data_IF_998933974819
#
_entry.id   IF_998933974819
#
_cell.length_a   1.000
_cell.length_b   1.000
_cell.length_c   1.000
_cell.angle_alpha   90.00
_cell.angle_beta   90.00
_cell.angle_gamma   90.00
#
_symmetry.space_group_name_H-M   'P 1'
#
loop_
_entity.id
_entity.type
_entity.pdbx_description
1 polymer ?
#
# COMPACT_ATOMS: atom_id res chain seq x y z
N UNK A 1 6.52 -0.17 21.00
CA UNK A 1 6.05 0.58 19.52
C UNK A 1 5.13 1.76 19.99
N UNK A 2 5.94 2.90 19.80
CA UNK A 2 4.92 4.05 19.90
C UNK A 2 3.59 4.63 19.41
N UNK A 3 2.53 4.53 19.81
CA UNK A 3 1.16 4.52 19.16
C UNK A 3 1.29 6.41 19.30
N UNK A 4 0.40 6.78 18.26
CA UNK A 4 0.32 8.09 17.81
C UNK A 4 -1.22 8.42 18.29
N UNK A 5 -1.85 9.08 19.30
CA UNK A 5 -3.28 9.45 19.79
C UNK A 5 -3.67 10.33 19.52
N UNK A 6 -3.31 11.68 18.48
CA UNK A 6 -3.95 12.91 18.37
C UNK A 6 -4.86 12.83 17.43
N UNK A 7 -6.06 13.34 17.38
CA UNK A 7 -7.03 13.48 16.15
C UNK A 7 -6.78 13.01 15.05
N UNK A 8 -5.54 14.34 14.48
CA UNK A 8 -4.69 14.61 12.85
C UNK A 8 -3.54 13.12 12.66
N UNK A 9 -3.34 12.57 13.98
CA UNK A 9 -2.55 11.29 13.58
C UNK A 9 -3.67 9.79 13.20
N UNK A 10 -4.87 10.13 14.13
CA UNK A 10 -5.59 8.97 13.87
C UNK A 10 -6.41 8.98 12.19
N UNK A 11 -6.71 10.38 12.03
CA UNK A 11 -7.10 10.16 11.00
C UNK A 11 -6.06 9.70 9.95
N UNK A 12 -4.58 10.24 9.87
CA UNK A 12 -3.99 9.85 8.51
C UNK A 12 -3.72 8.33 8.62
N UNK A 13 -3.91 7.84 10.09
CA UNK A 13 -3.96 6.05 9.75
C UNK A 13 -4.63 5.34 9.60
N UNK A 14 -6.17 5.87 8.93
CA UNK A 14 -7.62 5.26 8.83
C UNK A 14 -7.15 5.63 7.57
N UNK A 15 -6.93 7.17 6.82
CA UNK A 15 -6.58 7.17 5.62
C UNK A 15 -5.46 6.01 4.68
N UNK A 16 -4.01 5.94 5.50
CA UNK A 16 -3.18 5.37 5.10
C UNK A 16 -3.56 3.88 5.03
N UNK A 17 -4.60 3.55 5.88
CA UNK A 17 -4.79 2.09 5.93
C UNK A 17 -6.36 1.60 4.89
N UNK A 18 -6.82 3.02 4.52
CA UNK A 18 -7.87 2.49 3.31
C UNK A 18 -7.20 2.64 2.01
N UNK A 19 -5.85 3.58 1.81
CA UNK A 19 -5.27 3.04 1.09
C UNK A 19 -4.69 2.02 0.83
N UNK A 20 -3.59 1.74 1.39
CA UNK A 20 -3.33 -0.15 1.68
C UNK A 20 -4.50 -1.35 1.14
N UNK A 21 -5.46 -0.91 1.81
CA UNK A 21 -6.86 -2.23 1.46
C UNK A 21 -7.30 -2.10 -0.06
N UNK A 22 -7.11 -0.40 -0.84
CA UNK A 22 -7.84 -0.23 -1.95
C UNK A 22 -7.22 -0.70 -2.70
N UNK A 23 -5.34 -0.69 -2.79
CA UNK A 23 -3.96 -0.70 -3.64
C UNK A 23 -3.96 -2.24 -3.30
N UNK A 24 -3.92 -2.93 -2.03
CA UNK A 24 -4.34 -4.09 -2.20
C UNK A 24 -5.51 -5.48 -2.98
N UNK A 25 -6.65 -4.70 -3.11
CA UNK A 25 -7.74 -5.08 -4.00
C UNK A 25 -7.37 -4.58 -5.29
N UNK A 26 -6.43 -3.48 -5.64
CA UNK A 26 -6.86 -3.40 -6.72
C UNK A 26 -5.33 -4.18 -7.51
N UNK A 27 -4.13 -4.46 -6.82
CA UNK A 27 -3.45 -5.68 -7.03
C UNK A 27 -3.76 -7.02 -7.39
N UNK A 28 -4.50 -7.31 -6.81
CA UNK A 28 -5.70 -9.15 -6.60
C UNK A 28 -6.20 -8.85 -7.79
N UNK A 29 -7.23 -8.11 -7.98
CA UNK A 29 -7.85 -7.90 -9.16
C UNK A 29 -7.25 -7.55 -10.66
N UNK A 30 -5.92 -6.67 -10.98
CA UNK A 30 -5.66 -6.81 -12.02
C UNK A 30 -4.61 -8.00 -11.72
N UNK A 31 -3.60 -8.58 -11.23
CA UNK A 31 -3.24 -10.00 -11.37
C UNK A 31 -4.31 -11.27 -11.54
N UNK A 32 -5.64 -10.99 -11.17
CA UNK A 32 -6.39 -11.87 -11.58
C UNK A 32 -6.96 -11.95 -12.83
N UNK A 33 -7.39 -10.70 -13.40
CA UNK A 33 -7.07 -10.63 -15.00
C UNK A 33 -6.49 -10.52 -15.68
N UNK A 34 -5.14 -10.80 -15.38
CA UNK A 34 -3.85 -10.96 -16.05
C UNK A 34 -3.84 -12.60 -16.42
N UNK A 35 -3.91 -13.11 -15.44
CA UNK A 35 -3.71 -14.61 -15.29
C UNK A 35 -4.99 -15.44 -16.15
N UNK A 36 -6.07 -14.49 -16.05
CA UNK A 36 -6.90 -15.09 -16.97
C UNK A 36 -6.88 -14.51 -18.31
N UNK A 37 -5.91 -13.81 -18.85
CA UNK A 37 -5.96 -13.17 -20.10
C UNK A 37 -4.80 -13.89 -20.81
N UNK A 38 -3.77 -14.19 -19.78
CA UNK A 38 -2.35 -14.67 -20.69
C UNK A 38 -2.04 -16.28 -20.99
N UNK A 39 -3.64 -17.12 -20.84
CA UNK A 39 -3.39 -18.23 -21.64
C UNK A 39 -2.93 -19.29 -21.08
N UNK A 40 -3.08 -20.24 -21.55
CA UNK A 40 -2.23 -21.59 -21.34
C UNK A 40 -0.49 -21.73 -21.45
N UNK A 41 -0.58 -20.81 -22.55
CA UNK A 41 1.02 -21.02 -23.28
C UNK A 41 2.17 -20.55 -22.37
N UNK A 42 1.73 -19.70 -21.33
CA UNK A 42 2.41 -18.61 -20.48
C UNK A 42 2.96 -19.35 -19.19
N UNK A 43 2.23 -20.46 -18.86
CA UNK A 43 3.01 -21.67 -18.00
C UNK A 43 4.26 -21.29 -17.35
N UNK A 44 5.12 -20.82 -17.65
CA UNK A 44 6.57 -20.35 -17.18
C UNK A 44 6.86 -19.30 -15.99
N UNK A 45 5.85 -18.40 -16.47
CA UNK A 45 5.85 -16.97 -15.56
C UNK A 45 5.02 -16.96 -14.73
N UNK A 46 3.65 -18.27 -15.11
CA UNK A 46 2.61 -17.60 -14.09
C UNK A 46 3.20 -17.90 -12.42
N UNK A 47 4.28 -19.49 -11.92
CA UNK A 47 4.47 -19.14 -10.87
C UNK A 47 5.10 -17.70 -10.13
N UNK A 48 5.96 -17.02 -10.92
CA UNK A 48 6.87 -16.36 -10.14
C UNK A 48 5.56 -14.65 -10.52
N UNK A 49 4.57 -14.32 -11.34
CA UNK A 49 3.43 -14.20 -11.10
C UNK A 49 2.56 -14.13 -9.92
N UNK A 50 2.28 -14.99 -9.93
CA UNK A 50 1.47 -15.76 -8.72
C UNK A 50 2.51 -15.21 -7.04
N UNK A 51 3.69 -15.66 -7.02
CA UNK A 51 4.31 -15.22 -5.62
C UNK A 51 4.41 -13.79 -5.79
N UNK A 52 4.46 -12.93 -6.96
CA UNK A 52 4.96 -11.51 -6.64
C UNK A 52 3.80 -10.75 -6.18
N UNK A 53 2.54 -11.17 -7.02
CA UNK A 53 0.78 -11.04 -6.54
C UNK A 53 0.77 -11.06 -5.21
N UNK A 54 1.19 -12.34 -4.52
CA UNK A 54 1.12 -12.95 -2.96
C UNK A 54 1.72 -11.88 -1.86
N UNK A 55 3.20 -11.80 -2.35
CA UNK A 55 4.11 -10.82 -2.24
C UNK A 55 3.56 -9.56 -1.88
N UNK A 56 2.89 -8.66 -3.01
CA UNK A 56 2.18 -7.33 -2.65
C UNK A 56 1.51 -7.56 -2.05
N UNK A 57 0.36 -8.09 -2.13
CA UNK A 57 -0.90 -8.56 -1.47
C UNK A 57 -0.40 -8.68 0.50
N UNK A 58 0.34 -9.44 0.56
CA UNK A 58 0.77 -9.03 2.01
C UNK A 58 1.53 -8.22 2.77
N UNK A 59 2.31 -7.59 1.85
CA UNK A 59 2.98 -6.31 2.09
C UNK A 59 1.79 -4.85 2.29
N UNK A 60 0.93 -5.31 1.06
CA UNK A 60 -0.05 -3.94 1.63
C UNK A 60 -1.37 -4.40 2.74
N UNK A 61 -1.27 -5.87 3.09
CA UNK A 61 -2.09 -5.95 4.00
C UNK A 61 -1.06 -5.66 5.44
N UNK A 62 -0.20 -6.01 5.76
CA UNK A 62 0.76 -5.67 6.49
C UNK A 62 0.48 -4.49 6.93
N UNK A 63 1.08 -3.93 6.02
CA UNK A 63 0.99 -2.38 5.94
C UNK A 63 -0.64 -1.59 6.40
N UNK A 64 -1.84 -2.10 5.98
CA UNK A 64 -3.41 -1.46 6.29
C UNK A 64 -3.31 -2.47 8.14
N UNK A 65 -3.07 -3.33 7.98
CA UNK A 65 -3.11 -3.69 9.83
C UNK A 65 -2.07 -3.16 10.56
N UNK A 66 -1.06 -2.34 10.04
CA UNK A 66 0.06 -1.52 10.86
C UNK A 66 -0.43 -0.18 11.10
N UNK A 67 -1.13 0.17 10.43
CA UNK A 67 -1.96 1.56 10.04
C UNK A 67 -3.15 1.56 11.05
N UNK A 68 -4.05 0.46 10.64
CA UNK A 68 -5.03 -0.11 11.51
C UNK A 68 -5.01 0.05 13.61
N UNK A 69 -3.88 -0.20 13.76
CA UNK A 69 -3.40 -0.54 14.99
C UNK A 69 -2.69 0.80 15.41
N UNK A 70 -2.39 1.94 14.56
CA UNK A 70 -1.58 3.33 14.71
C UNK A 70 -0.29 2.78 14.77
N UNK A 71 0.31 2.04 14.05
CA UNK A 71 1.55 1.95 14.53
C UNK A 71 2.61 2.69 13.39
N UNK A 72 3.57 3.70 14.21
CA UNK A 72 4.48 4.63 13.56
C UNK A 72 5.04 4.25 12.28
N UNK A 73 5.77 2.94 12.93
CA UNK A 73 6.73 2.54 12.65
C UNK A 73 5.83 2.13 10.68
N UNK A 74 4.45 1.35 10.89
CA UNK A 74 3.95 1.41 9.05
C UNK A 74 3.72 2.24 8.55
N UNK A 75 3.42 3.61 9.06
CA UNK A 75 3.26 4.83 8.81
C UNK A 75 4.19 4.88 7.76
N UNK A 76 5.57 5.10 8.66
CA UNK A 76 6.98 5.32 7.72
C UNK A 76 6.99 4.34 6.71
N UNK A 77 7.05 3.19 7.26
CA UNK A 77 6.99 2.28 6.19
C UNK A 77 6.05 2.23 4.45
N UNK A 78 5.00 2.74 4.83
CA UNK A 78 4.10 3.11 3.29
C UNK A 78 4.50 4.69 2.87
N UNK A 79 5.28 5.37 3.33
CA UNK A 79 6.11 6.57 3.77
C UNK A 79 7.26 6.33 1.93
N UNK A 80 7.98 5.30 2.75
CA UNK A 80 9.15 5.34 1.80
C UNK A 80 8.49 4.34 0.87
N UNK A 81 7.48 2.93 0.87
CA UNK A 81 6.77 2.08 -0.14
C UNK A 81 6.28 3.41 -1.38
N UNK A 82 5.67 4.29 -0.59
CA UNK A 82 5.11 4.73 -1.75
C UNK A 82 5.44 5.64 -2.52
N UNK A 83 7.11 6.45 -1.93
CA UNK A 83 7.91 7.00 -2.93
C UNK A 83 8.53 6.54 -3.71
N UNK A 84 9.02 5.15 -3.31
CA UNK A 84 9.87 3.68 -4.22
C UNK A 84 8.72 3.70 -5.31
N UNK A 85 7.25 3.57 -5.36
CA UNK A 85 6.61 3.39 -5.90
C UNK A 85 6.31 4.31 -7.26
N UNK A 86 6.05 5.78 -6.55
CA UNK A 86 6.06 6.89 -7.59
C UNK A 86 7.00 6.92 -8.61
N UNK A 87 8.14 6.16 -8.29
CA UNK A 87 9.35 6.59 -9.26
C UNK A 87 9.35 5.36 -10.23
N UNK A 88 8.82 4.16 -10.20
CA UNK A 88 7.98 3.54 -11.01
C UNK A 88 6.82 3.25 -11.85
N UNK A 89 6.40 4.23 -11.26
CA UNK A 89 4.50 3.80 -12.15
C UNK A 89 3.83 5.70 -12.02
N UNK A 90 3.86 5.84 -13.25
CA UNK A 90 2.65 7.10 -13.20
C UNK A 90 1.29 6.98 -12.55
N UNK A 91 0.28 5.94 -12.62
CA UNK A 91 -0.52 5.68 -11.88
C UNK A 91 0.30 5.79 -10.17
N UNK A 92 0.87 5.33 -9.98
CA UNK A 92 1.11 5.66 -8.60
C UNK A 92 1.94 6.81 -7.98
N UNK A 93 2.44 7.44 -8.96
CA UNK A 93 2.50 9.11 -8.72
C UNK A 93 1.25 9.78 -8.60
N UNK A 94 0.28 9.47 -9.27
CA UNK A 94 -1.11 10.37 -9.50
C UNK A 94 -1.83 10.02 -7.83
N UNK A 95 -1.91 8.45 -7.40
CA UNK A 95 -2.33 8.00 -6.62
C UNK A 95 -1.98 8.55 -5.10
N UNK A 96 -0.19 8.95 -5.42
CA UNK A 96 0.02 9.42 -3.97
C UNK A 96 -0.09 10.47 -3.69
N UNK A 97 -0.03 11.47 -4.84
CA UNK A 97 -0.51 13.23 -4.88
C UNK A 97 -1.26 13.32 -4.32
N UNK A 98 -2.82 12.26 -4.82
CA UNK A 98 -3.92 12.70 -4.31
C UNK A 98 -4.51 12.23 -2.72
N UNK A 99 -3.59 10.96 -2.20
CA UNK A 99 -3.77 10.26 -1.50
C UNK A 99 -2.72 10.82 0.00
N UNK A 100 -1.37 11.04 -0.74
CA UNK A 100 -0.22 11.47 0.72
C UNK A 100 -0.24 13.29 0.91
N UNK A 101 -0.98 13.91 -0.21
CA UNK A 101 -1.45 15.39 0.27
C UNK A 101 -2.35 15.24 1.42
N UNK A 102 -2.78 14.49 1.78
CA UNK A 102 -4.05 14.76 2.73
C UNK A 102 -3.80 13.84 4.16
N UNK A 103 -2.37 13.71 4.32
CA UNK A 103 -1.95 13.25 5.72
C UNK A 103 -0.82 14.34 5.75
N UNK A 104 -1.07 14.92 7.32
CA UNK A 104 -0.69 15.48 7.70
C UNK A 104 0.83 15.29 8.37
N UNK A 105 1.55 15.52 8.36
CA UNK A 105 3.38 15.00 8.67
C UNK A 105 3.82 15.97 9.86
N UNK A 106 3.48 16.57 10.70
CA UNK A 106 3.54 17.22 12.25
C UNK A 106 4.10 16.14 13.05
N UNK A 107 5.35 16.12 13.69
CA UNK A 107 6.12 15.47 14.78
C UNK A 107 4.64 15.64 15.72
N UNK A 108 4.92 14.57 16.52
CA UNK A 108 3.70 14.77 17.73
C UNK A 108 4.50 16.16 18.41
N UNK A 109 4.20 17.33 19.25
CA UNK A 109 4.64 18.10 19.61
C UNK A 109 5.17 17.42 21.47
N UNK A 110 5.74 17.44 21.89
CA UNK A 110 5.82 17.04 23.48
C UNK A 110 5.03 17.87 24.09
#
# INVERSE_FOLDING_TARGET
MQRWTAPIHNQNHRKLMGFHILLGMLYFITNGICLLLVGPDASPYLPAMALTSFCLFLLHGLLAFGCGYRFEAARKASEVLGAFMMIGFPIGTLLGYFLLQRTYWLAPRP
#
